data_IF_860993325937
#
_entry.id   IF_860993325937
#
_cell.length_a   1.000
_cell.length_b   1.000
_cell.length_c   1.000
_cell.angle_alpha   90.00
_cell.angle_beta   90.00
_cell.angle_gamma   90.00
#
_symmetry.space_group_name_H-M   'P 1'
#
loop_
_entity.id
_entity.type
_entity.pdbx_description
1 polymer ?
#
# COMPACT_ATOMS: atom_id res chain seq x y z
N UNK A 1 2.59 -3.54 -32.63
CA UNK A 1 3.64 -3.18 -32.02
C UNK A 1 3.96 -3.23 -30.77
N UNK A 2 5.02 -3.87 -30.36
CA UNK A 2 5.24 -3.92 -29.32
C UNK A 2 5.85 -2.87 -28.49
N UNK A 3 5.73 -2.47 -27.17
CA UNK A 3 6.04 -1.46 -26.46
C UNK A 3 7.67 -1.36 -26.36
N UNK A 4 8.16 -0.19 -26.33
CA UNK A 4 10.21 0.03 -26.01
C UNK A 4 10.34 -0.93 -25.18
N UNK A 5 11.78 -1.10 -25.20
CA UNK A 5 12.53 -1.82 -23.95
C UNK A 5 12.70 -0.33 -22.69
N UNK A 6 11.25 -0.83 -21.69
CA UNK A 6 11.21 -0.02 -20.40
C UNK A 6 12.30 0.72 -20.06
N UNK A 7 13.61 -0.30 -20.05
CA UNK A 7 15.12 0.45 -19.49
C UNK A 7 15.17 1.20 -19.82
N UNK A 8 15.38 1.03 -21.45
CA UNK A 8 15.67 1.72 -22.33
C UNK A 8 15.28 3.38 -22.10
N UNK A 9 13.95 3.46 -22.06
CA UNK A 9 12.95 4.15 -21.61
C UNK A 9 13.23 5.05 -20.94
N UNK A 10 13.30 4.01 -19.82
CA UNK A 10 13.22 5.25 -18.54
C UNK A 10 14.92 5.63 -18.11
N UNK A 11 16.11 5.00 -18.39
CA UNK A 11 17.65 5.58 -19.31
C UNK A 11 17.63 6.99 -20.34
N UNK A 12 16.52 6.72 -20.79
CA UNK A 12 16.28 7.84 -21.86
C UNK A 12 15.68 9.15 -21.28
N UNK A 13 14.51 8.99 -20.73
CA UNK A 13 13.66 10.33 -19.81
C UNK A 13 14.86 10.95 -18.99
N UNK A 14 15.62 9.80 -17.89
CA UNK A 14 16.04 10.37 -16.90
C UNK A 14 17.77 11.34 -17.81
N UNK A 15 18.11 11.00 -18.41
CA UNK A 15 18.98 11.91 -19.28
C UNK A 15 18.45 13.02 -19.75
N UNK A 16 17.60 12.99 -20.30
CA UNK A 16 16.23 14.01 -21.36
C UNK A 16 16.19 15.25 -19.82
N UNK A 17 15.07 14.42 -19.27
CA UNK A 17 14.59 15.06 -18.15
C UNK A 17 14.68 15.69 -16.65
N UNK A 18 15.98 14.73 -16.02
CA UNK A 18 16.37 14.87 -15.02
C UNK A 18 17.96 14.84 -15.13
N UNK A 19 18.90 15.77 -15.80
CA UNK A 19 19.65 15.34 -15.57
C UNK A 19 20.73 15.57 -14.49
N UNK A 20 20.16 16.11 -13.68
CA UNK A 20 20.71 16.48 -12.40
C UNK A 20 20.71 15.50 -11.00
N UNK A 21 20.02 14.58 -11.45
CA UNK A 21 19.54 13.60 -10.53
C UNK A 21 20.31 12.56 -10.09
N UNK A 22 20.53 12.54 -8.55
CA UNK A 22 21.88 11.76 -8.25
C UNK A 22 21.83 10.02 -8.49
N UNK A 23 20.81 9.85 -8.41
CA UNK A 23 19.94 8.36 -9.17
C UNK A 23 18.47 8.28 -9.27
N UNK A 24 18.03 7.48 -9.75
CA UNK A 24 16.95 6.74 -9.90
C UNK A 24 16.40 5.23 -9.57
N UNK A 25 15.43 4.50 -9.39
CA UNK A 25 15.20 3.34 -9.12
C UNK A 25 14.11 3.14 -10.25
N UNK A 26 14.25 2.44 -11.00
CA UNK A 26 13.21 1.90 -12.30
C UNK A 26 12.60 0.62 -11.37
N UNK A 27 11.08 0.73 -11.11
CA UNK A 27 10.65 -0.07 -10.35
C UNK A 27 8.88 -0.34 -10.97
N UNK A 28 8.12 -1.13 -10.24
CA UNK A 28 6.76 -1.28 -10.44
C UNK A 28 6.65 -2.57 -11.39
N UNK A 29 5.52 -2.82 -11.88
CA UNK A 29 5.18 -3.95 -12.36
C UNK A 29 6.28 -4.90 -13.52
N UNK A 30 7.08 -3.56 -14.15
CA UNK A 30 7.77 -3.98 -15.58
C UNK A 30 9.18 -4.62 -14.85
N UNK A 31 9.30 -4.40 -13.40
CA UNK A 31 10.67 -5.12 -12.86
C UNK A 31 10.44 -6.10 -12.55
N UNK A 32 9.50 -6.88 -12.11
CA UNK A 32 8.70 -7.91 -11.57
C UNK A 32 8.13 -9.18 -12.20
N UNK A 33 8.26 -8.34 -13.80
CA UNK A 33 7.97 -9.39 -14.62
C UNK A 33 6.14 -10.08 -14.76
N UNK A 34 5.61 -8.82 -14.05
CA UNK A 34 4.35 -8.92 -13.95
C UNK A 34 3.57 -7.89 -14.65
N UNK A 35 4.29 -7.13 -15.96
CA UNK A 35 3.65 -6.22 -16.71
C UNK A 35 2.93 -6.67 -17.69
N UNK A 36 1.39 -5.83 -17.98
CA UNK A 36 0.55 -5.65 -19.00
C UNK A 36 0.19 -5.30 -20.07
N UNK A 37 -0.50 -5.37 -20.58
CA UNK A 37 -0.69 -4.03 -21.61
C UNK A 37 -1.24 -2.45 -21.33
N UNK A 38 -1.67 -2.74 -20.17
CA UNK A 38 -1.62 -1.19 -19.79
C UNK A 38 -0.81 -0.99 -18.20
N UNK A 39 0.29 -1.42 -18.36
CA UNK A 39 1.35 -1.37 -17.21
C UNK A 39 2.33 -0.24 -17.69
N UNK A 40 2.50 0.56 -16.74
CA UNK A 40 3.39 2.11 -16.74
C UNK A 40 5.00 1.58 -16.38
N UNK A 41 5.45 2.54 -16.45
CA UNK A 41 6.60 2.58 -15.42
C UNK A 41 6.95 3.42 -14.43
N UNK A 42 6.92 2.69 -13.49
CA UNK A 42 7.32 3.74 -12.05
C UNK A 42 8.51 4.01 -11.73
N UNK A 43 9.22 5.29 -11.44
CA UNK A 43 10.40 5.57 -11.38
C UNK A 43 10.48 6.59 -10.06
N UNK A 44 11.45 5.92 -8.72
CA UNK A 44 11.42 6.90 -8.29
C UNK A 44 12.94 7.74 -8.38
N UNK A 45 13.02 9.21 -8.41
CA UNK A 45 14.32 10.21 -8.66
C UNK A 45 14.45 10.46 -7.22
N UNK A 46 16.02 10.90 -7.28
CA UNK A 46 16.42 11.38 -5.99
C UNK A 46 17.51 12.67 -6.97
N UNK A 47 17.23 13.49 -5.82
CA UNK A 47 18.20 14.88 -5.96
C UNK A 47 18.61 15.07 -4.86
N UNK A 48 19.18 16.08 -4.95
CA UNK A 48 19.98 16.90 -3.87
C UNK A 48 18.89 18.04 -3.21
N UNK A 49 18.39 18.64 -1.86
CA UNK A 49 17.89 19.38 -1.57
C UNK A 49 17.67 20.76 -2.62
N UNK A 50 19.00 20.65 -2.63
CA UNK A 50 19.07 22.61 -3.03
C UNK A 50 18.99 22.17 -4.71
N UNK A 51 18.72 21.35 -5.42
CA UNK A 51 18.65 21.23 -6.64
C UNK A 51 16.95 21.22 -6.34
N UNK A 52 16.23 20.25 -5.66
CA UNK A 52 15.02 19.81 -5.22
C UNK A 52 14.30 20.07 -4.12
N UNK A 53 14.39 21.66 -4.11
CA UNK A 53 13.52 22.04 -2.40
C UNK A 53 12.41 21.16 -1.70
N UNK A 54 11.54 20.84 -2.98
CA UNK A 54 9.86 20.26 -2.67
C UNK A 54 9.44 19.01 -3.51
N UNK A 55 9.59 17.74 -2.89
CA UNK A 55 9.03 16.71 -3.63
C UNK A 55 7.91 16.51 -4.11
N UNK A 56 8.02 15.82 -5.55
CA UNK A 56 6.45 15.59 -6.12
C UNK A 56 6.39 14.74 -6.46
N UNK A 57 5.07 14.31 -7.27
CA UNK A 57 4.52 13.19 -8.15
C UNK A 57 4.02 13.60 -9.43
N UNK A 58 4.52 13.05 -10.59
CA UNK A 58 3.97 13.58 -11.89
C UNK A 58 4.22 12.16 -12.47
N UNK A 59 3.36 12.59 -13.64
CA UNK A 59 3.47 11.48 -14.77
C UNK A 59 3.17 11.68 -16.24
N UNK A 60 3.62 11.11 -16.89
CA UNK A 60 4.09 11.50 -18.48
C UNK A 60 3.71 10.09 -19.11
N UNK A 61 3.86 10.84 -20.97
CA UNK A 61 3.75 9.36 -21.69
C UNK A 61 4.81 9.90 -22.37
N UNK A 62 5.83 8.91 -22.51
CA UNK A 62 7.27 8.89 -22.75
C UNK A 62 7.52 7.65 -23.86
N UNK A 63 8.04 8.16 -25.33
CA UNK A 63 7.97 7.01 -26.23
C UNK A 63 6.77 6.00 -26.25
N UNK A 64 5.67 6.17 -25.95
CA UNK A 64 4.49 5.31 -26.04
C UNK A 64 4.24 4.53 -24.40
N UNK A 65 4.92 4.81 -23.61
CA UNK A 65 5.26 4.28 -22.38
C UNK A 65 4.61 5.06 -20.75
N UNK A 66 3.52 5.23 -20.36
CA UNK A 66 2.59 5.71 -18.95
C UNK A 66 3.92 5.36 -18.42
N UNK A 67 4.68 6.61 -17.52
CA UNK A 67 5.35 7.02 -16.46
C UNK A 67 4.70 7.74 -15.34
N UNK A 68 5.19 6.84 -13.96
CA UNK A 68 5.03 8.09 -13.18
C UNK A 68 5.98 7.81 -12.27
N UNK A 69 6.30 9.18 -11.54
CA UNK A 69 7.66 9.49 -11.16
C UNK A 69 7.49 9.93 -9.78
N UNK A 70 7.99 9.28 -8.94
CA UNK A 70 8.28 9.86 -7.89
C UNK A 70 9.70 10.70 -7.46
N UNK A 71 9.25 12.17 -7.35
CA UNK A 71 10.47 12.85 -7.86
C UNK A 71 11.03 13.17 -6.24
N UNK A 72 12.01 12.93 -5.15
CA UNK A 72 12.00 13.01 -3.95
C UNK A 72 13.73 13.57 -4.09
N UNK A 73 13.90 14.24 -2.77
CA UNK A 73 14.82 14.75 -2.04
C UNK A 73 15.42 14.07 -0.88
N UNK A 74 16.94 13.92 -0.90
CA UNK A 74 16.98 13.15 0.60
C UNK A 74 16.11 13.13 2.17
N UNK A 75 15.79 14.49 2.46
CA UNK A 75 14.67 14.65 3.40
C UNK A 75 13.49 13.88 3.12
N UNK A 76 12.77 14.06 1.55
CA UNK A 76 11.62 13.73 1.54
C UNK A 76 12.16 12.07 1.82
N UNK A 77 12.72 11.41 1.24
CA UNK A 77 13.15 10.25 0.91
C UNK A 77 13.02 9.72 2.37
N UNK A 78 13.93 10.14 3.86
CA UNK A 78 13.71 9.82 4.94
C UNK A 78 12.15 9.96 5.45
N UNK A 79 11.52 10.93 5.61
CA UNK A 79 9.96 11.14 5.86
C UNK A 79 9.30 9.97 4.94
N UNK A 80 9.46 9.96 3.96
CA UNK A 80 8.64 8.80 3.22
C UNK A 80 8.22 7.28 4.33
N UNK A 81 10.01 7.42 4.01
CA UNK A 81 10.62 5.58 4.39
C UNK A 81 9.48 5.48 5.92
N UNK A 82 9.69 5.98 7.29
CA UNK A 82 9.28 6.70 8.15
C UNK A 82 7.39 6.34 8.02
N UNK A 83 7.33 7.24 7.09
CA UNK A 83 5.14 7.24 7.15
C UNK A 83 4.70 5.78 6.43
N UNK A 84 6.13 5.40 5.59
CA UNK A 84 5.29 3.47 4.90
C UNK A 84 5.45 2.71 6.13
N UNK A 85 6.60 3.08 6.86
CA UNK A 85 6.93 1.53 8.20
C UNK A 85 5.24 2.34 8.87
N UNK A 86 5.09 3.78 9.30
CA UNK A 86 4.36 3.79 9.82
C UNK A 86 2.92 3.26 9.70
N UNK A 87 2.59 3.74 8.78
CA UNK A 87 1.01 3.13 8.24
C UNK A 87 1.46 1.37 7.65
N UNK A 88 2.61 1.17 7.44
CA UNK A 88 2.31 -0.34 6.85
C UNK A 88 1.80 -0.40 5.62
N UNK A 89 2.10 0.67 4.42
CA UNK A 89 1.94 0.30 3.32
C UNK A 89 3.35 0.12 2.34
N UNK A 90 4.53 -0.18 2.21
CA UNK A 90 5.47 0.02 2.06
C UNK A 90 5.27 0.14 0.54
N UNK A 91 5.12 1.58 0.01
CA UNK A 91 5.16 1.89 -1.31
C UNK A 91 5.87 2.12 -1.94
N UNK A 92 7.06 3.08 -1.86
CA UNK A 92 7.95 3.66 -1.64
C UNK A 92 9.00 3.04 -1.31
N UNK A 93 9.11 2.32 -0.05
CA UNK A 93 9.94 1.30 0.34
C UNK A 93 9.87 0.40 -0.81
N UNK A 94 8.92 -0.24 -1.00
CA UNK A 94 9.25 -1.72 -2.29
C UNK A 94 10.02 -1.14 -3.38
N UNK A 95 9.45 0.16 -4.03
CA UNK A 95 9.91 0.37 -5.24
C UNK A 95 11.25 0.77 -5.56
N UNK A 96 11.99 1.23 -3.87
CA UNK A 96 13.23 1.35 -3.96
C UNK A 96 14.07 -0.09 -4.24
N UNK A 97 13.19 -0.93 -2.82
CA UNK A 97 14.22 -2.00 -2.66
C UNK A 97 14.23 -2.94 -3.80
N UNK A 98 13.50 -3.19 -4.57
CA UNK A 98 12.99 -3.98 -5.45
C UNK A 98 13.63 -3.63 -6.71
N UNK A 99 14.38 -2.02 -6.93
CA UNK A 99 13.95 -1.33 -8.08
C UNK A 99 15.56 -1.39 -9.24
N UNK A 100 15.69 -1.24 -10.06
CA UNK A 100 16.87 -1.23 -11.12
C UNK A 100 17.70 0.00 -10.73
N UNK A 101 18.66 -0.03 -10.14
CA UNK A 101 19.38 1.28 -10.07
C UNK A 101 19.96 1.91 -11.55
N UNK A 102 19.69 3.08 -11.33
CA UNK A 102 20.42 3.96 -12.59
C UNK A 102 20.75 5.07 -12.31
N UNK A 103 22.08 5.75 -12.37
CA UNK A 103 22.63 4.70 -13.40
C UNK A 103 23.61 3.37 -12.21
N UNK A 104 23.98 2.57 -13.20
CA UNK A 104 24.48 1.17 -12.74
C UNK A 104 25.67 1.75 -11.61
N UNK A 105 25.70 1.05 -10.61
CA UNK A 105 26.80 1.27 -10.17
C UNK A 105 27.28 2.27 -8.79
N UNK A 106 26.35 3.22 -8.83
CA UNK A 106 25.72 4.20 -7.86
C UNK A 106 25.96 3.52 -6.64
N UNK A 107 26.80 3.98 -5.81
CA UNK A 107 26.93 3.62 -4.42
C UNK A 107 26.09 4.28 -3.57
N UNK A 108 25.64 5.44 -3.89
CA UNK A 108 24.79 6.13 -3.07
C UNK A 108 23.23 5.55 -3.08
N UNK A 109 22.85 5.30 -4.51
CA UNK A 109 21.65 4.51 -4.98
C UNK A 109 21.86 3.14 -3.86
N UNK A 110 22.97 2.42 -4.08
CA UNK A 110 22.65 1.17 -3.54
C UNK A 110 22.90 1.38 -2.06
N UNK A 111 23.18 2.22 -1.18
CA UNK A 111 23.36 2.45 -0.01
C UNK A 111 21.22 3.26 0.58
N UNK A 112 20.81 3.75 -0.19
CA UNK A 112 19.16 3.88 -0.02
C UNK A 112 18.37 2.35 -0.18
N UNK A 113 18.93 1.72 -1.25
CA UNK A 113 18.55 0.31 -1.32
C UNK A 113 18.70 -0.86 -0.44
N UNK A 114 19.55 -0.77 0.23
CA UNK A 114 20.05 -1.56 1.45
C UNK A 114 19.20 -0.78 2.81
N UNK A 115 19.09 -0.17 2.86
CA UNK A 115 18.11 0.96 3.82
C UNK A 115 16.81 0.29 3.58
N UNK A 116 16.15 0.53 2.55
CA UNK A 116 14.97 0.24 2.16
C UNK A 116 14.41 -1.04 2.51
N UNK A 117 15.57 -2.38 2.28
CA UNK A 117 15.53 -3.45 2.26
C UNK A 117 15.42 -4.00 3.76
N UNK A 118 16.67 -3.76 4.49
CA UNK A 118 16.67 -3.35 6.11
C UNK A 118 15.14 -3.12 6.75
N UNK A 119 14.75 -2.10 5.81
CA UNK A 119 13.14 -1.14 6.37
C UNK A 119 11.98 -2.48 6.49
N UNK A 120 11.86 -2.75 4.96
CA UNK A 120 11.39 -4.15 4.49
C UNK A 120 11.39 -5.41 5.59
N UNK A 121 12.56 -5.68 6.15
CA UNK A 121 12.65 -6.79 6.89
C UNK A 121 12.34 -6.73 8.14
N UNK A 122 12.54 -5.43 8.74
CA UNK A 122 12.10 -5.52 10.00
C UNK A 122 10.40 -5.23 10.21
N UNK A 123 9.68 -5.56 9.10
CA UNK A 123 8.46 -4.97 8.58
C UNK A 123 7.48 -3.96 9.53
N UNK A 124 6.63 -3.76 9.34
CA UNK A 124 5.59 -2.13 9.73
C UNK A 124 5.61 -2.47 11.34
N UNK A 125 5.49 -1.20 11.64
CA UNK A 125 5.33 -0.50 12.82
C UNK A 125 4.09 -1.32 13.20
N UNK A 126 4.24 -1.78 14.66
CA UNK A 126 3.32 -2.89 15.94
C UNK A 126 1.95 -1.67 16.01
N UNK A 127 0.80 -2.28 15.16
CA UNK A 127 -0.56 -1.35 15.74
C UNK A 127 -0.22 -1.59 17.35
N UNK A 128 -1.05 -0.19 18.18
CA UNK A 128 -1.43 -0.09 19.68
C UNK A 128 -2.58 -0.63 19.63
N UNK A 129 -2.84 -1.08 20.98
CA UNK A 129 -4.16 -1.92 21.69
C UNK A 129 -5.44 -0.47 21.13
N UNK A 130 -5.12 0.67 20.78
CA UNK A 130 -6.27 1.48 20.68
C UNK A 130 -6.68 1.44 19.17
N UNK A 131 -5.24 1.65 18.34
CA UNK A 131 -5.81 0.95 17.15
C UNK A 131 -6.39 0.09 16.41
N UNK A 132 -5.82 -1.01 17.17
CA UNK A 132 -6.89 -2.60 17.16
C UNK A 132 -7.68 -2.36 17.65
N UNK A 133 -8.53 -2.24 18.80
CA UNK A 133 -9.51 -1.76 19.13
C UNK A 133 -10.61 -0.96 18.37
N UNK A 134 -10.03 0.28 17.74
CA UNK A 134 -10.56 1.35 16.41
C UNK A 134 -11.18 0.38 15.47
N UNK A 135 -9.84 -0.55 15.14
CA UNK A 135 -10.32 -1.32 13.81
C UNK A 135 -11.25 -2.25 14.32
N UNK A 136 -10.87 -3.34 15.19
CA UNK A 136 -12.69 -4.27 15.85
C UNK A 136 -13.28 -3.59 15.54
N UNK A 137 -13.80 -2.01 16.19
CA UNK A 137 -15.20 -1.91 16.16
C UNK A 137 -15.53 -1.35 14.69
N UNK A 138 -14.83 -0.83 13.68
CA UNK A 138 -15.16 -0.12 12.53
C UNK A 138 -15.37 -1.37 11.49
N UNK A 139 -14.88 -2.79 11.48
CA UNK A 139 -14.96 -3.76 11.41
C UNK A 139 -16.45 -4.15 11.80
N UNK A 140 -16.42 -5.07 12.99
CA UNK A 140 -17.80 -5.07 13.72
C UNK A 140 -19.13 -4.20 13.15
N UNK A 141 -18.92 -3.15 13.11
CA UNK A 141 -20.09 -2.24 12.30
C UNK A 141 -20.36 -2.88 10.90
N UNK A 142 -19.30 -3.01 9.85
CA UNK A 142 -19.53 -3.38 8.62
C UNK A 142 -19.93 -4.53 8.71
N UNK A 143 -19.43 -5.49 9.35
CA UNK A 143 -20.11 -6.70 9.62
C UNK A 143 -21.96 -6.88 9.87
N UNK A 144 -22.14 -6.19 10.67
CA UNK A 144 -23.58 -5.55 11.17
C UNK A 144 -24.30 -5.52 9.81
N UNK A 145 -24.05 -4.34 8.84
CA UNK A 145 -24.56 -3.58 8.08
C UNK A 145 -24.40 -5.05 6.99
N UNK A 146 -23.02 -5.94 7.06
CA UNK A 146 -23.89 -6.47 6.10
C UNK A 146 -24.44 -8.14 6.24
N UNK A 147 -24.70 -8.16 7.61
CA UNK A 147 -25.53 -8.92 7.91
C UNK A 147 -26.90 -9.01 7.84
N UNK A 148 -27.35 -7.24 7.50
CA UNK A 148 -28.87 -7.48 7.44
C UNK A 148 -28.88 -5.95 6.72
N UNK A 149 -28.49 -5.82 5.96
CA UNK A 149 -28.77 -5.30 4.18
C UNK A 149 -29.92 -5.07 3.78
N UNK A 150 -30.58 -3.60 3.63
CA UNK A 150 -32.15 -3.23 3.00
C UNK A 150 -31.69 -3.71 1.82
N UNK A 151 -30.70 -3.98 1.06
CA UNK A 151 -31.15 -4.02 -0.19
C UNK A 151 -29.54 -5.06 -1.26
N UNK A 152 -29.15 -5.32 -1.93
CA UNK A 152 -28.22 -5.54 -2.65
C UNK A 152 -26.61 -4.61 -3.04
N UNK A 153 -27.69 -3.46 -3.70
CA UNK A 153 -26.95 -1.74 -3.26
C UNK A 153 -25.65 -1.42 -2.01
N UNK A 154 -26.52 -2.13 -0.84
CA UNK A 154 -26.23 -1.62 -0.10
C UNK A 154 -24.82 -2.58 0.70
N UNK A 155 -25.52 -3.95 0.33
CA UNK A 155 -24.62 -5.37 0.45
C UNK A 155 -23.15 -4.99 -0.29
N UNK A 156 -23.25 -4.64 -1.24
CA UNK A 156 -21.75 -4.25 -2.79
C UNK A 156 -21.39 -3.36 -1.94
N UNK A 157 -21.65 -2.14 -1.21
CA UNK A 157 -20.98 -0.56 -0.65
C UNK A 157 -20.30 -1.19 0.39
N UNK A 158 -21.39 -2.11 1.46
CA UNK A 158 -20.86 -2.70 2.94
C UNK A 158 -19.14 -3.59 2.15
N UNK A 159 -19.41 -4.84 1.36
CA UNK A 159 -18.52 -5.42 0.92
C UNK A 159 -17.16 -4.98 0.21
N UNK A 160 -16.94 -4.15 -0.12
CA UNK A 160 -16.31 -3.60 -0.99
C UNK A 160 -15.06 -2.66 -0.05
N UNK A 161 -15.91 -2.19 0.82
CA UNK A 161 -15.01 -1.73 1.98
C UNK A 161 -14.76 -2.89 2.99
N UNK A 162 -15.39 -3.64 3.25
CA UNK A 162 -14.85 -4.71 4.29
C UNK A 162 -13.98 -5.64 3.43
N UNK A 163 -13.82 -5.62 2.09
CA UNK A 163 -12.80 -6.31 1.42
C UNK A 163 -11.63 -5.72 2.05
N UNK A 164 -11.35 -4.74 1.82
CA UNK A 164 -10.04 -3.92 2.07
C UNK A 164 -9.82 -3.91 3.51
N UNK A 165 -10.88 -3.44 4.56
CA UNK A 165 -10.37 -3.56 5.57
C UNK A 165 -10.21 -4.86 6.81
N UNK A 166 -10.88 -5.91 6.44
CA UNK A 166 -10.64 -7.25 6.99
C UNK A 166 -9.11 -7.78 6.50
N UNK A 167 -8.92 -7.77 5.17
CA UNK A 167 -7.11 -7.87 5.17
C UNK A 167 -6.05 -6.94 5.17
N UNK A 168 -6.64 -5.47 5.70
CA UNK A 168 -5.73 -5.06 6.20
C UNK A 168 -5.64 -4.77 7.74
N UNK A 169 -6.78 -4.91 8.44
CA UNK A 169 -6.15 -5.54 9.52
C UNK A 169 -5.20 -6.53 10.40
N UNK A 170 -6.22 -7.58 9.31
CA UNK A 170 -5.29 -9.06 9.70
C UNK A 170 -3.73 -8.90 9.37
N UNK A 171 -3.30 -8.09 8.16
CA UNK A 171 -1.86 -8.22 7.99
C UNK A 171 -1.49 -7.75 9.17
N UNK A 172 -1.78 -6.21 9.14
CA UNK A 172 -1.65 -5.18 10.12
C UNK A 172 -1.66 -5.99 11.60
N UNK A 173 -2.65 -6.08 12.42
CA UNK A 173 -2.28 -7.13 13.68
C UNK A 173 -1.19 -8.19 13.86
N UNK A 174 -1.25 -8.61 12.74
CA UNK A 174 -0.01 -9.90 12.72
C UNK A 174 1.37 -9.30 12.12
N UNK A 175 1.34 -7.82 12.16
CA UNK A 175 2.77 -7.06 11.34
C UNK A 175 3.44 -7.55 10.59
N UNK A 176 2.05 -7.83 9.69
CA UNK A 176 2.99 -7.67 8.06
C UNK A 176 2.29 -6.65 7.45
N UNK A 177 3.37 -6.40 6.52
CA UNK A 177 2.67 -5.39 5.63
C UNK A 177 1.29 -5.10 4.68
N UNK A 178 0.80 -4.45 4.77
CA UNK A 178 -0.60 -4.05 3.87
C UNK A 178 -0.33 -3.58 2.85
N UNK A 179 -1.40 -3.06 2.11
CA UNK A 179 -1.62 -2.52 0.54
C UNK A 179 -2.88 -1.88 0.27
N UNK A 180 -3.07 -1.34 -0.84
CA UNK A 180 -4.10 -0.80 -1.41
C UNK A 180 -4.53 -1.33 -2.66
N UNK A 181 -5.60 -1.96 -2.95
CA UNK A 181 -6.34 -2.79 -3.92
C UNK A 181 -5.54 -3.98 -4.12
N UNK A 182 -4.80 -4.21 -5.52
CA UNK A 182 -3.77 -5.44 -6.03
C UNK A 182 -2.92 -5.60 -5.32
N UNK A 183 -1.69 -4.75 -4.61
CA UNK A 183 -0.92 -4.97 -3.43
C UNK A 183 -1.51 -5.19 -2.13
N UNK A 184 -2.88 -5.42 -1.68
CA UNK A 184 -3.18 -6.13 -0.81
C UNK A 184 -3.97 -7.55 -0.64
N UNK A 185 -3.86 -8.17 -1.66
CA UNK A 185 -4.28 -9.20 -2.18
C UNK A 185 -3.10 -10.09 -2.55
N UNK A 186 -2.21 -9.36 -3.07
CA UNK A 186 -0.72 -9.89 -3.46
C UNK A 186 0.10 -10.44 -1.65
N UNK A 187 0.00 -8.76 -0.98
CA UNK A 187 0.28 -8.86 0.26
C UNK A 187 -0.60 -10.24 1.45
N UNK A 188 -2.03 -10.22 1.22
CA UNK A 188 -2.58 -11.31 2.28
C UNK A 188 -2.15 -12.37 1.61
N UNK A 189 -1.77 -12.90 -0.02
CA UNK A 189 -1.19 -14.28 -0.08
C UNK A 189 0.10 -14.17 -0.02
N UNK A 190 0.88 -13.70 -0.12
CA UNK A 190 2.22 -13.75 0.71
C UNK A 190 2.69 -14.13 2.32
N UNK A 191 1.60 -13.20 2.86
CA UNK A 191 1.62 -13.40 4.80
C UNK A 191 0.92 -15.15 4.57
N UNK A 192 -0.03 -15.18 4.16
CA UNK A 192 -0.61 -16.13 4.66
C UNK A 192 -1.59 -16.54 3.33
N UNK A 193 -0.61 -17.63 3.14
CA UNK A 193 -0.99 -18.98 1.52
C UNK A 193 -2.14 -19.22 1.46
N UNK A 194 -2.50 -20.14 2.78
CA UNK A 194 -3.93 -20.72 3.09
C UNK A 194 -4.93 -20.07 3.12
N UNK A 195 -4.76 -18.90 3.56
CA UNK A 195 -5.92 -17.94 3.91
C UNK A 195 -6.68 -17.34 2.66
N UNK A 196 -5.67 -17.05 1.52
CA UNK A 196 -6.18 -16.44 0.65
C UNK A 196 -7.26 -17.07 0.12
N UNK A 197 -7.21 -18.07 -0.25
CA UNK A 197 -8.53 -19.21 -0.77
C UNK A 197 -9.57 -19.20 -0.05
N UNK A 198 -9.41 -19.36 1.03
CA UNK A 198 -10.54 -19.18 1.97
C UNK A 198 -11.21 -17.65 2.11
N UNK A 199 -10.43 -16.61 1.82
CA UNK A 199 -10.72 -14.75 2.01
C UNK A 199 -11.76 -14.95 1.14
N UNK A 200 -11.01 -15.03 -0.36
CA UNK A 200 -11.78 -15.06 -1.79
C UNK A 200 -12.85 -15.96 -1.90
N UNK A 201 -12.65 -17.26 -1.48
CA UNK A 201 -13.76 -17.69 -1.58
C UNK A 201 -15.54 -17.20 -0.61
N UNK A 202 -15.15 -16.61 0.56
CA UNK A 202 -16.19 -16.13 1.60
C UNK A 202 -17.13 -14.90 0.83
N UNK A 203 -15.74 -14.04 0.31
CA UNK A 203 -16.26 -12.73 -0.58
C UNK A 203 -17.19 -13.18 -1.60
N UNK A 204 -16.83 -14.33 -2.45
CA UNK A 204 -17.77 -14.36 -3.21
C UNK A 204 -18.60 -14.87 -2.90
N UNK A 205 -19.04 -15.48 -2.00
CA UNK A 205 -20.09 -16.12 -1.69
C UNK A 205 -21.04 -14.84 -0.70
N UNK A 206 -20.35 -14.12 -0.57
CA UNK A 206 -20.83 -12.74 0.37
C UNK A 206 -21.84 -11.85 -0.98
N UNK A 207 -20.90 -11.38 -1.96
CA UNK A 207 -21.27 -11.07 -3.34
C UNK A 207 -22.21 -11.59 -4.02
N UNK A 208 -22.33 -13.02 -3.92
CA UNK A 208 -24.29 -14.11 -3.78
C UNK A 208 -24.68 -14.14 -3.10
N UNK A 209 -25.04 -13.25 -1.96
CA UNK A 209 -25.87 -12.93 -1.52
C UNK A 209 -25.65 -13.74 0.23
N UNK A 210 -24.94 -14.59 0.17
CA UNK A 210 -24.61 -15.64 1.10
C UNK A 210 -23.49 -15.31 1.83
N UNK A 211 -24.16 -14.26 3.14
CA UNK A 211 -23.03 -13.53 3.92
C UNK A 211 -22.50 -14.54 5.19
N UNK A 212 -22.87 -15.57 5.65
CA UNK A 212 -22.60 -16.76 6.59
C UNK A 212 -21.30 -17.11 6.85
N UNK A 213 -20.46 -17.83 5.36
CA UNK A 213 -18.92 -17.87 5.47
C UNK A 213 -18.10 -16.67 5.85
N UNK A 214 -18.78 -15.48 5.11
CA UNK A 214 -17.84 -14.11 5.22
C UNK A 214 -17.41 -13.68 6.58
N UNK A 215 -18.42 -14.13 7.56
CA UNK A 215 -19.42 -13.46 8.98
C UNK A 215 -17.95 -14.62 9.53
N UNK A 216 -18.58 -15.64 9.59
CA UNK A 216 -17.51 -17.00 10.20
C UNK A 216 -16.10 -16.50 10.30
N UNK A 217 -15.57 -16.36 9.19
CA UNK A 217 -14.43 -15.85 9.06
C UNK A 217 -13.72 -14.91 9.40
N UNK A 218 -14.64 -13.58 9.47
CA UNK A 218 -14.19 -12.52 10.24
C UNK A 218 -14.32 -12.70 11.71
N UNK A 219 -14.83 -13.69 12.10
CA UNK A 219 -14.68 -14.22 13.45
C UNK A 219 -13.93 -14.55 14.08
N UNK A 220 -13.58 -15.61 13.03
CA UNK A 220 -12.17 -16.45 13.25
C UNK A 220 -10.87 -15.23 13.18
N UNK A 221 -10.85 -14.30 12.38
CA UNK A 221 -9.73 -13.40 12.52
C UNK A 221 -9.70 -12.37 13.51
N UNK A 222 -10.79 -12.23 13.74
CA UNK A 222 -11.01 -11.27 15.22
C UNK A 222 -10.86 -11.78 16.56
N UNK A 223 -10.62 -13.13 16.50
CA UNK A 223 -10.65 -13.94 17.86
C UNK A 223 -9.88 -13.82 18.12
N UNK A 224 -8.45 -13.77 17.73
CA UNK A 224 -7.12 -13.71 18.21
C UNK A 224 -7.11 -12.40 18.83
N UNK A 225 -7.66 -11.29 18.72
CA UNK A 225 -7.50 -9.71 19.05
C UNK A 225 -8.45 -9.36 20.02
N UNK A 226 -9.71 -10.33 20.39
CA UNK A 226 -10.40 -9.94 21.38
C UNK A 226 -12.06 -10.29 20.84
N UNK A 227 -11.85 -10.81 19.44
CA UNK A 227 -13.38 -10.72 18.86
C UNK A 227 -13.78 -9.63 18.15
N UNK A 228 -15.32 -9.85 17.95
CA UNK A 228 -15.88 -8.26 17.65
C UNK A 228 -15.84 -7.67 18.58
N UNK A 229 -16.05 -6.10 19.00
CA UNK A 229 -15.60 -5.12 19.57
C UNK A 229 -16.82 -3.44 19.23
N UNK A 230 -18.07 -3.82 19.99
CA UNK A 230 -19.27 -2.69 19.90
C UNK A 230 -19.35 -1.74 20.90
N UNK A 231 -19.13 -2.50 22.32
CA UNK A 231 -19.33 -2.08 23.64
C UNK A 231 -18.00 -1.15 24.47
N UNK A 232 -17.72 0.22 24.80
CA UNK A 232 -16.55 0.76 25.44
C UNK A 232 -15.64 1.25 24.75
N UNK A 233 -15.76 1.17 23.12
CA UNK A 233 -15.14 2.49 22.49
C UNK A 233 -15.37 3.87 23.00
N UNK A 234 -14.38 4.80 23.30
CA UNK A 234 -14.20 6.03 23.28
C UNK A 234 -13.23 6.31 22.35
N UNK A 235 -13.60 7.78 21.82
CA UNK A 235 -12.36 8.07 20.68
C UNK A 235 -13.39 9.39 21.00
N UNK A 236 -11.81 10.32 21.40
CA UNK A 236 -11.92 12.07 21.70
C UNK A 236 -11.42 12.58 19.75
N UNK A 237 -12.36 13.62 19.77
CA UNK A 237 -12.07 14.46 18.57
C UNK A 237 -10.63 15.44 18.77
N UNK A 238 -10.14 15.28 17.37
CA UNK A 238 -8.54 15.99 17.50
C UNK A 238 -8.70 17.01 18.21
N UNK A 239 -7.92 17.69 19.04
CA UNK A 239 -7.51 19.10 19.63
C UNK A 239 -8.18 20.35 18.82
N UNK A 240 -7.29 20.08 17.63
CA UNK A 240 -7.56 21.19 16.81
C UNK A 240 -8.98 21.35 16.40
N UNK A 241 -10.22 20.26 17.16
CA UNK A 241 -11.67 20.30 17.07
C UNK A 241 -12.37 21.55 17.82
N UNK A 242 -10.94 21.07 18.52
CA UNK A 242 -11.95 21.87 20.32
C UNK A 242 -11.47 23.27 20.28
N UNK A 243 -11.25 23.85 19.00
CA UNK A 243 -10.30 25.45 18.95
C UNK A 243 -11.34 26.20 18.92
N UNK A 244 -11.68 26.94 19.35
CA UNK A 244 -12.66 28.57 19.00
C UNK A 244 -12.38 28.79 17.21
N UNK A 245 -13.51 28.74 16.89
CA UNK A 245 -13.75 28.98 15.30
C UNK A 245 -13.40 30.67 15.25
N UNK A 246 -12.29 31.09 14.66
CA UNK A 246 -12.14 32.77 14.56
C UNK A 246 -13.28 33.10 13.65
#
# INVERSE_FOLDING_TARGET
MGKSDYLKTAKALLAEKFPMAKCAFIAGSVVRNEATATSDIDMVIIHTTDILPKAYRASMIYQDWPIEMFVQNDNSFAYFLKQDAACGMPALISMIAEGIIVPEGNEYARSLQNKARETLAAGPAALSEEEINNRRYGLTDLLDDMESPKNTAELYGTLSVLYQKLADFHLRANRHWSGGSKALTRALKKAFPDLSPEYEAAFRAAFAGDTKPLSALADKLLQPFGGRYWAGLTSYAPDAANRPVK
#
